data_IF_435227058634
#
_entry.id   IF_435227058634
#
_cell.length_a   1.000
_cell.length_b   1.000
_cell.length_c   1.000
_cell.angle_alpha   90.00
_cell.angle_beta   90.00
_cell.angle_gamma   90.00
#
_symmetry.space_group_name_H-M   'P 1'
#
loop_
_entity.id
_entity.type
_entity.pdbx_description
1 polymer ?
#
# COMPACT_ATOMS: atom_id res chain seq x y z
N UNK A 1 -20.16 97.72 -2.72
CA UNK A 1 -21.44 97.31 -3.75
C UNK A 1 -21.53 96.15 -3.62
N UNK A 2 -22.57 95.67 -3.72
CA UNK A 2 -23.37 94.58 -4.33
C UNK A 2 -22.40 93.37 -4.79
N UNK A 3 -22.73 92.36 -4.20
CA UNK A 3 -23.43 90.67 -4.39
C UNK A 3 -22.61 89.78 -6.17
N UNK A 4 -22.46 88.84 -5.73
CA UNK A 4 -23.06 87.44 -5.84
C UNK A 4 -22.70 86.22 -5.03
N UNK A 5 -23.78 85.53 -4.41
CA UNK A 5 -23.38 83.57 -4.06
C UNK A 5 -23.63 83.34 -5.71
N UNK A 6 -22.76 82.14 -5.53
CA UNK A 6 -23.04 80.62 -6.39
C UNK A 6 -23.05 79.62 -4.91
N UNK A 7 -24.39 79.34 -5.32
CA UNK A 7 -24.67 77.48 -4.44
C UNK A 7 -24.02 76.91 -5.35
N UNK A 8 -23.71 75.72 -4.48
CA UNK A 8 -23.33 74.66 -5.28
C UNK A 8 -23.27 73.26 -4.56
N UNK A 9 -24.50 72.19 -4.78
CA UNK A 9 -24.92 71.07 -3.71
C UNK A 9 -23.98 70.10 -2.78
N UNK A 10 -24.50 70.37 -2.00
CA UNK A 10 -23.86 68.68 -0.92
C UNK A 10 -24.90 67.77 -1.86
N UNK A 11 -23.99 66.75 -2.55
CA UNK A 11 -23.85 65.51 -2.67
C UNK A 11 -22.81 64.15 -1.81
N UNK A 12 -24.62 63.93 -1.04
CA UNK A 12 -23.50 62.49 0.28
C UNK A 12 -24.45 61.34 0.11
N UNK A 13 -22.82 61.09 -0.92
CA UNK A 13 -22.53 59.47 -1.05
C UNK A 13 -22.66 58.79 0.35
N UNK A 14 -24.03 58.04 0.61
CA UNK A 14 -23.78 57.64 1.77
C UNK A 14 -23.25 55.95 1.32
N UNK A 15 -21.83 55.35 1.39
CA UNK A 15 -21.22 53.91 1.60
C UNK A 15 -21.78 53.56 2.52
N UNK A 16 -22.83 52.48 1.35
CA UNK A 16 -23.21 51.23 2.70
C UNK A 16 -22.18 50.20 2.78
N UNK A 17 -21.72 49.95 3.74
CA UNK A 17 -20.58 48.94 3.77
C UNK A 17 -21.34 47.95 3.83
N UNK A 18 -21.14 46.87 3.34
CA UNK A 18 -21.86 45.55 3.05
C UNK A 18 -20.56 44.42 4.15
N UNK A 19 -21.05 44.22 5.59
CA UNK A 19 -20.63 43.81 6.23
C UNK A 19 -20.56 42.38 5.63
N UNK A 20 -19.56 41.83 4.62
CA UNK A 20 -19.50 40.44 4.07
C UNK A 20 -19.18 39.71 5.43
N UNK A 21 -19.66 38.98 6.19
CA UNK A 21 -19.58 38.26 7.44
C UNK A 21 -18.67 36.94 6.45
N UNK A 22 -17.00 37.16 6.78
CA UNK A 22 -15.97 36.18 6.82
C UNK A 22 -16.47 35.11 7.70
N UNK A 23 -17.44 33.83 7.63
CA UNK A 23 -17.86 32.66 8.74
C UNK A 23 -16.46 32.18 9.04
N UNK A 24 -16.02 31.17 9.78
CA UNK A 24 -14.59 30.67 10.04
C UNK A 24 -14.56 29.95 8.96
N UNK A 25 -13.20 30.16 8.07
CA UNK A 25 -12.87 29.18 6.96
C UNK A 25 -12.77 28.02 8.25
N UNK A 26 -13.67 27.06 7.48
CA UNK A 26 -13.57 25.67 7.80
C UNK A 26 -12.40 24.50 7.39
N UNK A 27 -11.19 24.49 7.59
CA UNK A 27 -10.29 24.02 6.77
C UNK A 27 -9.81 22.74 7.21
N UNK A 28 -11.11 21.66 6.76
CA UNK A 28 -11.21 20.25 7.69
C UNK A 28 -9.80 19.70 6.34
N UNK A 29 -9.31 18.90 7.14
CA UNK A 29 -7.92 18.10 6.81
C UNK A 29 -8.32 16.92 5.96
N UNK A 30 -8.28 16.69 4.74
CA UNK A 30 -8.91 15.56 4.38
C UNK A 30 -7.04 14.56 3.44
N UNK A 31 -6.91 13.38 3.70
CA UNK A 31 -5.64 12.26 3.37
C UNK A 31 -6.41 11.42 2.08
N UNK A 32 -5.73 12.41 1.04
CA UNK A 32 -5.62 11.22 -0.09
C UNK A 32 -5.12 10.58 -0.78
N UNK A 33 -5.14 9.20 -1.08
CA UNK A 33 -4.41 8.22 -1.36
C UNK A 33 -4.69 8.19 -3.14
N UNK A 34 -3.14 9.06 -3.43
CA UNK A 34 -2.83 8.72 -4.95
C UNK A 34 -1.40 7.19 -5.06
N UNK A 35 -1.56 6.29 -4.43
CA UNK A 35 -0.91 5.14 -4.38
C UNK A 35 -1.69 4.05 -4.75
N UNK A 36 -1.25 3.25 -5.74
CA UNK A 36 -1.90 2.10 -6.21
C UNK A 36 -2.41 0.82 -5.34
N UNK A 37 -1.69 1.23 -4.31
CA UNK A 37 -2.44 0.01 -2.71
C UNK A 37 -3.56 0.94 -2.20
N UNK A 38 -4.39 -0.42 -1.49
CA UNK A 38 -5.19 0.47 -0.35
C UNK A 38 -4.02 0.30 0.84
N UNK A 39 -4.46 1.25 1.47
CA UNK A 39 -3.56 1.29 2.75
C UNK A 39 -4.59 1.86 3.86
N UNK A 40 -3.82 1.65 4.78
CA UNK A 40 -4.10 1.92 6.48
C UNK A 40 -3.25 3.03 6.77
N UNK A 41 -3.69 4.25 7.21
CA UNK A 41 -3.13 5.44 7.83
C UNK A 41 -3.26 5.79 8.67
N UNK A 42 -2.66 6.55 9.44
CA UNK A 42 -2.76 7.51 11.19
C UNK A 42 -2.07 8.87 11.09
N UNK A 43 -2.45 9.54 11.33
CA UNK A 43 -2.25 11.02 11.32
C UNK A 43 -2.06 11.07 12.92
N UNK A 44 -0.66 12.18 12.72
CA UNK A 44 -0.50 13.22 14.31
C UNK A 44 -0.51 14.23 14.05
N UNK A 45 -1.29 15.04 14.76
CA UNK A 45 -1.64 16.22 15.20
C UNK A 45 -0.40 16.99 16.36
N UNK A 46 0.35 17.93 15.72
CA UNK A 46 1.07 18.52 17.07
C UNK A 46 0.83 20.21 17.14
N UNK A 47 0.09 20.33 18.63
CA UNK A 47 -0.81 21.95 18.53
C UNK A 47 -0.19 21.92 20.32
N UNK A 48 0.85 23.59 20.05
CA UNK A 48 1.35 23.89 21.47
C UNK A 48 2.02 22.85 22.34
N UNK A 49 2.95 21.85 21.46
CA UNK A 49 4.00 21.18 22.26
C UNK A 49 3.07 19.48 22.36
N UNK A 50 1.82 19.97 22.41
CA UNK A 50 1.24 18.55 22.35
C UNK A 50 0.71 17.95 21.37
N UNK A 51 1.19 16.23 21.18
CA UNK A 51 1.04 15.67 19.84
C UNK A 51 0.21 14.71 20.29
N UNK A 52 -1.26 14.69 19.42
CA UNK A 52 -2.39 13.25 19.41
C UNK A 52 -2.35 12.98 18.05
N UNK A 53 -2.23 11.45 18.03
CA UNK A 53 -2.72 10.40 17.51
C UNK A 53 -3.82 10.05 16.52
N UNK A 54 -4.29 9.68 15.60
CA UNK A 54 -5.56 9.00 15.11
C UNK A 54 -5.17 8.20 14.09
N UNK A 55 -6.23 7.02 14.04
CA UNK A 55 -6.07 5.96 12.93
C UNK A 55 -6.71 5.03 13.50
N UNK A 56 -6.89 3.67 12.50
CA UNK A 56 -6.34 3.78 11.10
C UNK A 56 -7.51 3.98 10.18
N UNK A 57 -6.79 4.73 9.55
CA UNK A 57 -7.79 5.07 7.84
C UNK A 57 -7.67 4.27 7.04
N UNK A 58 -8.49 3.29 6.46
CA UNK A 58 -8.62 2.79 5.49
C UNK A 58 -8.76 3.58 4.19
N UNK A 59 -7.60 3.77 3.11
CA UNK A 59 -7.86 4.47 1.68
C UNK A 59 -7.74 3.96 0.96
N UNK A 60 -8.68 3.62 -0.35
CA UNK A 60 -8.79 2.61 -1.17
C UNK A 60 -7.87 3.95 -2.37
N UNK A 61 -7.02 3.19 -3.54
CA UNK A 61 -6.48 4.21 -4.22
C UNK A 61 -7.26 4.99 -5.17
N UNK A 62 -7.03 6.35 -5.29
CA UNK A 62 -8.02 7.56 -5.71
C UNK A 62 -8.91 7.88 -4.62
N UNK A 63 -9.16 7.59 -3.42
CA UNK A 63 -9.77 7.80 -2.32
C UNK A 63 -9.38 8.87 -1.92
N UNK A 64 -9.81 10.14 -1.26
CA UNK A 64 -9.99 11.35 -0.21
C UNK A 64 -10.73 11.13 0.84
N UNK A 65 -10.00 10.77 2.17
CA UNK A 65 -11.35 10.83 3.29
C UNK A 65 -10.32 11.39 4.16
N UNK A 66 -11.65 12.67 4.90
CA UNK A 66 -11.66 13.75 5.81
C UNK A 66 -10.83 12.85 7.28
N UNK A 67 -9.73 13.71 7.63
CA UNK A 67 -9.27 12.48 8.49
C UNK A 67 -9.25 13.84 9.80
N UNK A 68 -9.60 14.66 9.68
CA UNK A 68 -9.41 15.56 10.92
C UNK A 68 -10.91 16.46 10.37
N UNK A 69 -11.42 17.08 10.97
CA UNK A 69 -12.64 17.90 11.00
C UNK A 69 -12.61 19.66 11.73
N UNK A 70 -13.06 20.29 10.89
CA UNK A 70 -13.09 21.50 11.62
C UNK A 70 -11.65 22.52 11.47
N UNK A 71 -11.15 23.35 12.02
CA UNK A 71 -10.15 24.45 11.81
C UNK A 71 -8.69 23.47 12.33
N UNK A 72 -8.23 23.39 11.03
CA UNK A 72 -6.79 22.63 11.48
C UNK A 72 -5.55 23.62 12.30
N UNK A 73 -5.42 23.91 13.59
CA UNK A 73 -4.36 25.16 14.02
C UNK A 73 -3.04 24.43 14.21
N UNK A 74 -3.03 23.33 13.67
CA UNK A 74 -1.51 22.52 13.49
C UNK A 74 -0.70 23.12 13.05
N UNK A 75 0.66 22.96 14.71
CA UNK A 75 1.84 23.30 14.08
C UNK A 75 2.42 22.51 13.08
N UNK A 76 2.47 21.44 13.02
CA UNK A 76 2.73 19.96 12.49
C UNK A 76 2.12 18.99 12.20
N UNK A 77 1.56 18.85 10.68
CA UNK A 77 1.04 17.46 10.53
C UNK A 77 1.77 16.15 10.50
N UNK A 78 1.86 14.82 10.85
CA UNK A 78 2.61 13.66 10.70
C UNK A 78 1.54 12.91 9.89
N UNK A 79 2.16 12.06 9.33
CA UNK A 79 1.63 11.19 8.36
C UNK A 79 2.44 9.75 8.76
N UNK A 80 1.81 8.54 8.90
CA UNK A 80 2.18 7.24 8.96
C UNK A 80 1.19 6.19 8.03
N UNK A 81 1.56 5.76 7.07
CA UNK A 81 0.79 4.87 6.37
C UNK A 81 1.56 3.29 5.91
N UNK A 82 0.58 2.50 5.66
CA UNK A 82 1.28 1.45 5.54
C UNK A 82 0.18 0.37 4.46
N UNK A 83 0.82 -0.36 3.09
CA UNK A 83 0.02 -1.22 2.78
C UNK A 83 -0.90 -2.13 3.27
N UNK A 84 -1.68 -2.37 2.88
CA UNK A 84 -2.48 -3.89 3.69
C UNK A 84 -1.56 -4.91 3.41
N UNK A 85 -1.81 -6.03 4.10
CA UNK A 85 -0.61 -7.19 3.64
C UNK A 85 -0.71 -8.25 3.08
N UNK A 86 -2.20 -7.84 2.62
CA UNK A 86 -2.84 -8.75 0.86
C UNK A 86 -1.14 -8.49 0.12
N UNK A 87 -1.16 -7.26 -0.15
CA UNK A 87 0.31 -6.76 -0.81
C UNK A 87 1.94 -7.28 -0.49
N UNK A 88 1.86 -8.13 0.63
CA UNK A 88 3.23 -8.13 1.69
C UNK A 88 3.36 -7.34 2.66
N UNK A 89 4.24 -7.74 3.12
CA UNK A 89 5.02 -6.90 4.81
C UNK A 89 5.19 -5.98 3.85
N UNK A 90 4.50 -4.37 4.44
CA UNK A 90 4.99 -3.46 4.41
C UNK A 90 6.12 -2.85 5.23
N UNK A 91 7.47 -2.44 4.34
CA UNK A 91 8.50 -2.19 5.07
C UNK A 91 8.18 -0.54 5.96
N UNK A 92 8.29 -0.81 7.46
CA UNK A 92 8.64 0.36 8.07
C UNK A 92 9.36 1.62 7.42
N UNK A 93 9.10 2.65 7.63
CA UNK A 93 9.31 3.88 7.11
C UNK A 93 11.21 4.12 7.57
N UNK A 94 11.85 3.65 7.21
CA UNK A 94 13.62 3.97 7.30
C UNK A 94 13.76 5.56 8.00
N UNK A 95 13.24 6.62 7.14
CA UNK A 95 13.50 7.90 7.76
C UNK A 95 11.92 8.30 8.04
N UNK A 96 12.04 9.03 9.25
CA UNK A 96 10.92 9.86 9.34
C UNK A 96 11.29 10.96 10.19
N UNK A 97 10.58 11.82 10.91
CA UNK A 97 10.56 12.71 11.61
C UNK A 97 9.89 12.89 13.09
N UNK A 98 9.40 12.16 13.35
CA UNK A 98 8.34 11.71 14.77
C UNK A 98 8.29 10.18 15.29
N UNK A 99 9.02 9.81 16.02
CA UNK A 99 8.30 8.66 16.66
C UNK A 99 6.86 8.72 17.42
N UNK A 100 5.47 8.35 17.04
CA UNK A 100 3.96 8.50 17.84
C UNK A 100 3.56 7.07 17.55
N UNK A 101 2.82 7.19 18.87
CA UNK A 101 2.07 6.22 19.54
C UNK A 101 1.25 5.84 18.47
N UNK A 102 0.59 4.44 17.83
CA UNK A 102 -0.37 3.95 17.22
C UNK A 102 -1.21 3.15 18.05
N UNK A 103 -2.31 2.92 17.72
CA UNK A 103 -3.67 1.74 18.31
C UNK A 103 -3.50 0.12 17.45
N UNK A 104 -4.38 -0.60 17.84
CA UNK A 104 -5.38 -1.88 16.97
C UNK A 104 -6.36 -1.05 16.32
N UNK A 105 -7.01 -1.16 15.49
CA UNK A 105 -8.48 -1.16 15.06
C UNK A 105 -8.22 0.35 15.24
N UNK A 106 -9.72 1.33 14.84
CA UNK A 106 -9.81 2.52 15.10
C UNK A 106 -9.11 3.09 16.51
N UNK A 107 -8.39 4.01 16.87
CA UNK A 107 -7.89 5.16 17.69
C UNK A 107 -8.00 6.32 18.14
N UNK A 108 -7.54 6.91 19.03
CA UNK A 108 -7.55 8.53 19.32
C UNK A 108 -6.86 8.07 20.53
N UNK A 109 -5.43 8.75 20.40
CA UNK A 109 -4.61 9.00 21.75
C UNK A 109 -3.97 10.35 21.78
N UNK A 110 -3.78 11.14 22.95
CA UNK A 110 -3.74 12.38 23.01
C UNK A 110 -2.32 12.59 23.41
N UNK A 111 -1.92 11.59 23.83
CA UNK A 111 -0.12 12.05 24.54
C UNK A 111 0.66 10.66 23.57
N UNK A 112 0.73 11.14 22.52
CA UNK A 112 1.39 10.08 21.41
C UNK A 112 3.02 9.97 21.62
N UNK A 113 3.73 10.67 22.17
CA UNK A 113 4.66 10.90 22.63
C UNK A 113 5.34 9.73 24.13
N UNK A 114 4.38 9.26 24.25
CA UNK A 114 4.31 8.14 25.29
C UNK A 114 3.51 6.69 25.47
N UNK A 115 3.62 5.98 24.61
CA UNK A 115 3.17 4.84 24.40
C UNK A 115 2.98 3.98 25.63
N UNK A 116 1.54 3.79 25.69
CA UNK A 116 1.12 2.21 26.78
C UNK A 116 1.16 1.41 26.18
N UNK A 117 1.42 -0.32 26.77
CA UNK A 117 1.05 -1.37 25.81
C UNK A 117 -1.03 -1.25 26.13
N UNK A 118 -1.79 -1.53 24.62
CA UNK A 118 -1.42 -2.30 23.83
C UNK A 118 -1.08 -1.25 22.83
N UNK A 119 -0.28 -0.11 23.13
CA UNK A 119 0.18 1.01 22.19
C UNK A 119 1.32 0.75 21.70
N UNK A 120 1.68 0.91 20.38
CA UNK A 120 3.33 0.99 20.10
C UNK A 120 3.81 2.27 19.69
N UNK A 121 5.32 2.23 19.29
CA UNK A 121 5.92 3.25 18.22
C UNK A 121 5.57 2.87 17.14
N UNK A 122 5.16 3.63 16.34
CA UNK A 122 5.55 3.78 14.74
C UNK A 122 5.91 5.29 13.95
N UNK A 123 6.91 5.10 13.01
CA UNK A 123 7.33 6.26 12.64
C UNK A 123 6.72 6.95 11.90
N UNK A 124 6.23 8.10 11.72
CA UNK A 124 5.52 9.07 11.04
C UNK A 124 6.89 10.22 10.43
N UNK A 125 6.20 10.25 9.27
CA UNK A 125 6.67 11.54 8.17
C UNK A 125 6.05 12.81 8.61
N UNK A 126 6.96 13.97 8.68
CA UNK A 126 6.16 15.57 8.68
C UNK A 126 5.69 15.84 7.60
N UNK A 127 4.25 16.49 7.10
CA UNK A 127 3.58 16.60 5.85
C UNK A 127 3.47 17.71 6.22
N UNK A 128 3.46 18.93 4.79
CA UNK A 128 2.50 20.19 4.96
C UNK A 128 1.37 19.98 3.69
N UNK A 129 0.76 19.80 4.23
CA UNK A 129 -0.73 20.05 3.62
C UNK A 129 -0.98 20.92 2.93
N UNK A 130 -1.95 20.80 1.44
CA UNK A 130 -1.91 21.78 0.57
C UNK A 130 -3.21 21.86 0.99
N UNK A 131 -3.52 23.51 0.38
CA UNK A 131 -4.74 24.10 0.51
C UNK A 131 -5.70 23.72 -1.02
N UNK A 132 -7.04 23.05 -1.26
CA UNK A 132 -7.27 22.87 -2.27
C UNK A 132 -9.12 23.02 -1.91
N UNK A 133 -9.97 23.96 -2.70
CA UNK A 133 -11.27 23.97 -2.47
C UNK A 133 -11.97 24.49 -1.19
N UNK A 134 -10.77 25.48 -0.68
CA UNK A 134 -10.94 25.69 0.97
C UNK A 134 -10.92 24.17 1.96
N UNK A 135 -10.23 23.57 1.91
CA UNK A 135 -9.86 22.83 2.75
C UNK A 135 -8.00 22.01 2.56
N UNK A 136 -7.78 21.40 3.75
CA UNK A 136 -6.06 20.97 3.85
C UNK A 136 -6.20 19.81 3.04
N UNK A 137 -5.13 19.62 2.46
CA UNK A 137 -5.08 18.01 1.35
C UNK A 137 -3.82 17.39 1.84
N UNK A 138 -3.55 16.47 2.34
CA UNK A 138 -2.32 15.19 2.34
C UNK A 138 -2.39 14.21 1.55
N UNK A 139 -1.74 14.18 0.57
CA UNK A 139 -1.63 13.12 -0.24
C UNK A 139 -0.51 12.21 0.00
N UNK A 140 -0.79 10.68 0.10
CA UNK A 140 0.07 9.42 -0.26
C UNK A 140 0.37 9.81 -1.22
N UNK A 141 1.31 9.73 -2.57
CA UNK A 141 1.74 8.89 -3.88
C UNK A 141 2.91 8.64 -4.24
N UNK A 142 2.78 8.28 -5.18
CA UNK A 142 4.13 7.61 -5.34
C UNK A 142 4.92 8.43 -6.72
N UNK A 143 6.43 8.26 -7.22
CA UNK A 143 7.22 8.84 -8.09
C UNK A 143 6.30 9.08 -8.88
N UNK A 144 5.19 8.53 -9.38
CA UNK A 144 4.69 7.93 -11.24
C UNK A 144 3.59 9.76 -10.62
N UNK A 145 3.60 10.37 -9.85
CA UNK A 145 2.27 11.12 -9.46
C UNK A 145 1.10 11.18 -9.85
N UNK A 146 0.46 9.73 -9.60
CA UNK A 146 -0.68 9.62 -10.19
C UNK A 146 -1.83 10.55 -9.77
N UNK A 147 -2.57 10.73 -10.56
CA UNK A 147 -4.07 11.66 -10.31
C UNK A 147 -4.51 10.95 -9.54
N UNK A 148 -5.89 10.79 -8.75
CA UNK A 148 -6.67 10.04 -7.69
C UNK A 148 -7.19 9.28 -8.60
N UNK A 149 -7.87 9.59 -10.20
CA UNK A 149 -8.30 8.38 -11.04
C UNK A 149 -7.44 7.90 -12.11
N UNK A 150 -6.30 7.93 -12.20
CA UNK A 150 -5.01 7.03 -12.16
C UNK A 150 -4.45 6.10 -11.05
N UNK A 151 -4.31 6.66 -9.86
CA UNK A 151 -4.23 5.90 -8.44
C UNK A 151 -5.26 5.01 -8.42
N UNK A 152 -6.48 4.88 -8.92
CA UNK A 152 -7.94 4.34 -8.83
C UNK A 152 -7.91 3.03 -9.32
N UNK A 153 -7.31 3.33 -11.00
CA UNK A 153 -7.09 2.41 -12.29
C UNK A 153 -5.60 1.62 -11.70
N UNK A 154 -5.23 1.99 -11.63
CA UNK A 154 -3.53 1.15 -11.22
C UNK A 154 -3.57 0.42 -10.12
N UNK A 155 -4.54 0.89 -9.09
CA UNK A 155 -5.24 0.29 -7.53
C UNK A 155 -5.98 -0.75 -8.55
N UNK A 156 -7.19 -0.89 -9.24
CA UNK A 156 -7.78 -2.12 -9.85
C UNK A 156 -6.78 -2.78 -10.72
N UNK A 157 -6.28 -2.56 -11.65
CA UNK A 157 -4.89 -2.96 -12.50
C UNK A 157 -3.87 -4.04 -11.78
N UNK A 158 -3.38 -3.68 -10.27
CA UNK A 158 -2.60 -4.43 -9.49
C UNK A 158 -3.24 -5.45 -8.72
N UNK A 159 -4.85 -4.97 -8.51
CA UNK A 159 -5.63 -6.16 -7.66
C UNK A 159 -5.95 -7.17 -8.59
N UNK A 160 -6.36 -6.78 -9.88
CA UNK A 160 -6.62 -7.78 -10.96
C UNK A 160 -5.49 -9.04 -10.81
N UNK A 161 -4.30 -8.33 -11.25
CA UNK A 161 -3.05 -9.04 -11.38
C UNK A 161 -3.15 -10.17 -10.49
N UNK A 162 -3.03 -9.42 -8.58
CA UNK A 162 -2.97 -10.37 -7.43
C UNK A 162 -3.99 -11.57 -7.83
N UNK A 163 -5.41 -11.28 -8.41
CA UNK A 163 -6.64 -12.00 -8.27
C UNK A 163 -6.16 -13.23 -9.61
N UNK A 164 -5.09 -12.97 -10.70
CA UNK A 164 -4.92 -13.56 -11.59
C UNK A 164 -5.27 -13.66 -13.01
N UNK A 165 -5.58 -12.30 -13.10
CA UNK A 165 -6.49 -11.60 -13.92
C UNK A 165 -5.31 -10.77 -15.02
N UNK A 166 -5.01 -11.00 -16.40
CA UNK A 166 -4.06 -10.06 -17.37
C UNK A 166 -4.24 -9.00 -17.38
N UNK A 167 -3.83 -7.94 -16.47
CA UNK A 167 -4.38 -6.26 -16.36
C UNK A 167 -3.10 -5.47 -16.34
N UNK A 168 -1.82 -6.53 -16.74
CA UNK A 168 -0.86 -5.23 -17.27
C UNK A 168 -0.53 -4.95 -18.40
N UNK A 169 0.28 -3.16 -18.13
CA UNK A 169 1.00 -3.05 -16.88
C UNK A 169 0.00 -2.47 -15.99
N UNK A 170 0.61 -2.27 -14.59
CA UNK A 170 0.05 -1.43 -13.52
C UNK A 170 0.62 -0.16 -14.01
N UNK A 171 -0.07 0.87 -14.93
CA UNK A 171 0.36 2.14 -15.39
C UNK A 171 -0.55 3.21 -14.71
N UNK A 172 -2.33 2.96 -14.41
CA UNK A 172 -3.25 3.04 -13.94
C UNK A 172 -4.24 4.03 -15.76
N UNK A 173 -3.47 3.33 -16.33
CA UNK A 173 -4.28 3.72 -17.99
C UNK A 173 -5.10 3.11 -18.61
N UNK A 174 -6.09 3.76 -19.28
CA UNK A 174 -6.98 2.35 -19.78
C UNK A 174 -6.74 1.90 -21.22
N UNK A 175 -7.19 0.38 -21.25
CA UNK A 175 -6.56 -0.61 -22.35
C UNK A 175 -7.25 -1.33 -22.78
N UNK A 176 -7.33 -2.66 -23.53
CA UNK A 176 -8.11 -3.77 -23.82
C UNK A 176 -8.01 -4.65 -23.02
N UNK A 177 -6.62 -4.74 -22.46
CA UNK A 177 -5.92 -5.72 -21.71
C UNK A 177 -7.10 -5.36 -20.52
N UNK A 178 -6.83 -4.19 -19.74
CA UNK A 178 -7.16 -4.02 -18.17
C UNK A 178 -8.89 -3.77 -18.93
N UNK A 179 -9.51 -3.26 -19.30
CA UNK A 179 -11.06 -3.53 -20.12
C UNK A 179 -11.93 -5.39 -19.67
N UNK A 180 -10.23 -5.52 -20.83
CA UNK A 180 -10.75 -7.36 -20.45
C UNK A 180 -11.04 -7.89 -19.75
N UNK A 181 -9.96 -7.77 -18.43
CA UNK A 181 -9.37 -8.10 -16.96
C UNK A 181 -10.65 -7.54 -16.35
N UNK A 182 -11.02 -6.68 -16.21
CA UNK A 182 -12.21 -5.89 -15.51
C UNK A 182 -13.25 -6.33 -15.81
N UNK A 183 -13.72 -6.62 -17.29
CA UNK A 183 -15.09 -7.44 -17.84
C UNK A 183 -15.05 -9.14 -17.24
N UNK A 184 -14.10 -9.56 -17.26
CA UNK A 184 -14.00 -10.95 -16.44
C UNK A 184 -14.07 -11.23 -15.44
N UNK A 185 -13.23 -10.24 -14.69
CA UNK A 185 -13.35 -10.48 -13.07
C UNK A 185 -15.10 -10.18 -12.34
N UNK A 186 -15.79 -8.97 -13.54
CA UNK A 186 -16.96 -9.07 -12.96
C UNK A 186 -18.28 -9.89 -13.37
N UNK A 187 -17.91 -10.40 -14.20
CA UNK A 187 -18.38 -11.80 -14.78
C UNK A 187 -18.68 -12.79 -13.91
N UNK A 188 -16.82 -13.56 -13.74
CA UNK A 188 -16.99 -14.64 -12.80
C UNK A 188 -17.32 -14.30 -11.09
N UNK A 189 -17.74 -13.00 -10.56
CA UNK A 189 -18.15 -12.20 -9.50
C UNK A 189 -19.76 -12.07 -9.54
N UNK A 190 -19.93 -12.69 -10.42
CA UNK A 190 -21.56 -12.03 -11.04
C UNK A 190 -21.68 -10.81 -10.85
N UNK A 191 -21.13 -9.76 -10.73
CA UNK A 191 -21.48 -8.32 -10.72
C UNK A 191 -21.77 -7.40 -11.71
N UNK A 192 -22.67 -6.40 -11.96
CA UNK A 192 -22.71 -5.68 -12.77
C UNK A 192 -21.90 -4.50 -13.32
N UNK A 193 -21.87 -4.73 -14.88
CA UNK A 193 -20.69 -4.21 -15.62
C UNK A 193 -20.19 -2.56 -14.69
N UNK A 194 -21.00 -2.01 -14.08
CA UNK A 194 -21.07 -0.42 -13.19
C UNK A 194 -20.12 -0.95 -12.14
N UNK A 195 -20.27 -2.04 -11.55
CA UNK A 195 -19.39 -2.09 -10.22
C UNK A 195 -18.04 -1.59 -10.10
N UNK A 196 -17.04 -1.77 -10.99
CA UNK A 196 -15.94 -1.43 -11.11
C UNK A 196 -15.71 0.09 -10.89
N UNK A 197 -16.83 1.28 -11.12
CA UNK A 197 -17.29 2.53 -10.36
C UNK A 197 -17.27 2.90 -9.40
N UNK A 198 -17.86 1.69 -8.43
CA UNK A 198 -18.13 1.95 -7.27
C UNK A 198 -17.61 1.64 -5.99
N UNK A 199 -18.04 2.00 -5.36
CA UNK A 199 -17.06 2.17 -3.66
C UNK A 199 -16.96 0.65 -3.24
N UNK A 200 -17.58 -0.36 -4.03
CA UNK A 200 -17.43 -1.85 -3.20
C UNK A 200 -16.20 -2.54 -4.06
N UNK A 201 -15.85 -1.68 -5.29
CA UNK A 201 -15.02 -2.80 -6.13
C UNK A 201 -13.29 -3.31 -5.36
N UNK A 202 -13.01 -2.50 -4.70
CA UNK A 202 -12.30 -2.95 -4.48
C UNK A 202 -12.10 -3.69 -3.04
N UNK A 203 -13.07 -3.65 -2.13
CA UNK A 203 -13.43 -4.83 -1.16
C UNK A 203 -13.78 -6.40 -2.18
N UNK A 204 -14.53 -5.78 -3.35
CA UNK A 204 -14.42 -7.45 -4.32
C UNK A 204 -13.51 -7.95 -4.63
N UNK A 205 -12.48 -7.17 -4.93
CA UNK A 205 -10.99 -7.44 -5.60
C UNK A 205 -10.25 -7.68 -4.70
N UNK A 206 -10.22 -7.11 -3.39
CA UNK A 206 -9.30 -7.67 -2.33
C UNK A 206 -9.36 -9.07 -1.99
N UNK A 207 -11.49 -9.08 -1.48
CA UNK A 207 -11.31 -10.95 -1.40
C UNK A 207 -11.10 -11.55 -2.82
N UNK A 208 -10.97 -11.60 -3.48
CA UNK A 208 -10.52 -12.32 -5.11
C UNK A 208 -9.06 -12.25 -4.56
N UNK A 209 -8.38 -11.20 -4.44
CA UNK A 209 -6.76 -11.33 -4.54
C UNK A 209 -6.48 -12.81 -3.17
N UNK A 210 -7.30 -12.97 -2.27
CA UNK A 210 -7.51 -13.01 -0.65
C UNK A 210 -8.09 -15.04 -1.19
N UNK A 211 -8.94 -14.59 -1.78
CA UNK A 211 -9.10 -16.10 -1.95
C UNK A 211 -8.19 -16.84 -2.79
N UNK A 212 -8.24 -18.34 -2.19
CA UNK A 212 -7.70 -19.12 -3.09
C UNK A 212 -7.99 -18.80 -4.53
N UNK A 213 -7.21 -18.37 -5.37
CA UNK A 213 -7.84 -18.62 -6.75
C UNK A 213 -7.71 -19.82 -7.32
N UNK A 214 -8.27 -20.53 -7.94
CA UNK A 214 -8.79 -21.86 -8.75
C UNK A 214 -7.19 -21.61 -9.25
N UNK A 215 -6.01 -21.17 -9.74
CA UNK A 215 -5.46 -21.18 -10.30
C UNK A 215 -4.33 -20.22 -9.72
N UNK A 216 -3.29 -21.14 -10.01
CA UNK A 216 -1.53 -20.15 -9.60
C UNK A 216 -0.69 -21.25 -8.56
N UNK A 217 -0.09 -20.38 -7.60
CA UNK A 217 0.75 -21.00 -6.69
C UNK A 217 0.94 -20.47 -5.52
N UNK A 218 1.05 -20.98 -4.66
CA UNK A 218 1.12 -20.86 -3.23
C UNK A 218 1.78 -21.33 -2.69
N UNK A 219 2.35 -20.71 -1.31
CA UNK A 219 3.08 -21.47 -0.21
C UNK A 219 2.21 -21.64 0.73
N UNK A 220 2.13 -22.43 1.87
CA UNK A 220 1.52 -22.96 3.37
C UNK A 220 2.79 -23.02 4.20
N UNK A 221 2.63 -22.29 5.09
CA UNK A 221 3.50 -22.52 6.49
C UNK A 221 3.04 -23.16 7.74
N UNK A 222 3.04 -24.52 7.57
CA UNK A 222 2.55 -25.95 8.71
C UNK A 222 3.67 -25.74 9.42
N UNK A 223 4.49 -24.92 9.95
CA UNK A 223 5.83 -25.17 10.89
C UNK A 223 5.62 -24.01 11.99
N UNK A 224 6.13 -24.17 13.21
CA UNK A 224 5.86 -22.88 13.87
C UNK A 224 6.40 -21.90 14.01
N UNK A 225 7.49 -21.66 12.87
CA UNK A 225 8.23 -20.71 12.40
C UNK A 225 7.84 -20.08 11.14
N UNK A 226 8.67 -18.63 11.43
CA UNK A 226 8.12 -17.92 10.31
C UNK A 226 8.89 -18.13 8.92
N UNK A 227 8.62 -18.66 8.04
CA UNK A 227 9.35 -18.72 7.07
C UNK A 227 9.57 -17.82 5.68
N UNK A 228 10.65 -17.42 5.33
CA UNK A 228 11.15 -16.31 4.41
C UNK A 228 11.53 -17.26 2.97
N UNK A 229 10.63 -16.93 2.13
CA UNK A 229 10.50 -17.45 0.97
C UNK A 229 10.82 -17.28 -0.52
N UNK A 230 11.26 -17.41 -1.10
CA UNK A 230 11.47 -17.14 -2.33
C UNK A 230 11.32 -18.27 -3.61
N UNK A 231 10.52 -17.21 -5.12
CA UNK A 231 10.03 -18.04 -5.79
C UNK A 231 11.13 -17.60 -7.18
N UNK A 232 11.48 -18.18 -8.14
CA UNK A 232 11.69 -17.95 -9.67
C UNK A 232 10.69 -18.68 -10.58
N UNK A 233 10.37 -17.96 -12.09
CA UNK A 233 9.66 -18.46 -12.76
C UNK A 233 10.21 -17.65 -14.22
N UNK A 234 10.09 -18.15 -15.23
CA UNK A 234 10.63 -17.92 -16.57
C UNK A 234 9.75 -16.66 -17.03
N UNK A 235 10.56 -15.43 -17.41
CA UNK A 235 10.20 -14.75 -17.92
C UNK A 235 10.88 -14.20 -19.20
N UNK A 236 9.95 -13.58 -20.34
CA UNK A 236 10.77 -13.73 -21.40
C UNK A 236 11.80 -14.08 -21.81
N UNK A 237 12.02 -15.19 -21.32
CA UNK A 237 13.23 -16.70 -21.90
C UNK A 237 14.59 -16.33 -20.63
N UNK A 238 14.12 -15.64 -19.69
CA UNK A 238 15.03 -15.60 -18.23
C UNK A 238 14.57 -16.18 -17.14
N UNK A 239 15.24 -16.79 -16.46
CA UNK A 239 14.89 -17.21 -15.20
C UNK A 239 14.82 -15.94 -14.14
N UNK A 240 13.48 -15.57 -13.80
CA UNK A 240 13.82 -14.41 -12.61
C UNK A 240 13.28 -14.97 -11.24
N UNK A 241 14.27 -14.79 -10.46
CA UNK A 241 14.12 -14.97 -9.06
C UNK A 241 13.64 -13.91 -7.90
N UNK A 242 12.55 -14.03 -7.19
CA UNK A 242 12.27 -12.56 -6.54
C UNK A 242 11.96 -13.28 -4.89
N UNK A 243 11.97 -12.72 -4.23
CA UNK A 243 12.54 -12.79 -2.79
C UNK A 243 12.52 -11.18 -2.13
N UNK A 244 12.19 -11.41 -0.59
CA UNK A 244 11.90 -12.87 0.37
C UNK A 244 10.29 -12.48 0.43
N UNK A 245 9.59 -13.36 0.88
CA UNK A 245 8.01 -13.55 1.12
C UNK A 245 8.20 -14.01 2.40
N UNK A 246 7.92 -13.29 3.63
CA UNK A 246 7.53 -13.68 4.57
C UNK A 246 6.02 -14.61 5.42
N UNK A 247 6.28 -15.87 5.48
CA UNK A 247 5.31 -16.83 5.28
C UNK A 247 5.13 -17.20 7.00
N UNK A 248 4.08 -16.50 8.34
CA UNK A 248 3.99 -16.35 9.05
C UNK A 248 3.26 -18.19 9.38
N UNK A 249 3.32 -18.11 10.70
CA UNK A 249 2.92 -19.69 11.23
C UNK A 249 1.16 -20.21 10.59
N UNK A 250 1.29 -21.12 10.48
CA UNK A 250 -0.18 -21.38 9.90
C UNK A 250 -0.97 -20.48 8.94
N UNK A 251 0.12 -19.48 8.32
CA UNK A 251 -0.75 -18.85 7.10
C UNK A 251 -0.20 -19.21 5.23
N UNK A 252 -0.62 -18.87 4.53
CA UNK A 252 -0.44 -19.27 3.53
C UNK A 252 -0.05 -17.62 2.54
N UNK A 253 0.88 -17.75 1.84
CA UNK A 253 1.12 -16.15 0.97
C UNK A 253 1.45 -16.74 -0.43
N UNK A 254 0.54 -16.02 -1.23
CA UNK A 254 0.91 -15.86 -2.41
C UNK A 254 1.70 -15.33 -3.24
N UNK A 255 3.11 -15.71 -4.15
CA UNK A 255 3.97 -14.53 -4.59
C UNK A 255 3.20 -14.17 -5.81
N UNK A 256 3.89 -12.83 -6.49
CA UNK A 256 3.44 -12.42 -8.01
C UNK A 256 3.97 -12.73 -8.61
N UNK A 257 3.00 -14.04 -9.52
CA UNK A 257 3.47 -15.11 -10.53
C UNK A 257 2.67 -14.23 -11.68
N UNK A 258 3.65 -13.62 -12.83
CA UNK A 258 3.33 -13.36 -13.90
C UNK A 258 2.46 -14.17 -15.07
N UNK A 259 1.01 -14.48 -15.42
CA UNK A 259 1.05 -15.50 -16.27
C UNK A 259 0.82 -16.27 -15.55
N UNK A 260 0.41 -17.69 -16.62
CA UNK A 260 0.75 -19.35 -16.12
C UNK A 260 2.01 -20.00 -16.52
N UNK A 261 2.67 -19.99 -15.47
CA UNK A 261 3.88 -20.56 -15.79
C UNK A 261 3.90 -22.01 -15.84
N UNK A 262 4.23 -23.16 -16.45
CA UNK A 262 4.13 -24.81 -16.27
C UNK A 262 5.17 -24.53 -15.21
N UNK A 263 6.02 -24.18 -15.19
CA UNK A 263 6.66 -24.66 -13.92
C UNK A 263 7.38 -23.22 -13.10
N UNK A 264 7.41 -23.86 -11.59
CA UNK A 264 8.18 -22.33 -11.03
C UNK A 264 9.15 -23.23 -10.30
N UNK A 265 9.99 -22.17 -9.61
CA UNK A 265 10.94 -22.53 -8.75
C UNK A 265 11.15 -22.40 -7.10
N UNK A 266 11.19 -23.28 -6.40
CA UNK A 266 10.21 -22.41 -4.68
C UNK A 266 11.80 -22.81 -3.97
N UNK A 267 12.01 -21.99 -2.82
CA UNK A 267 12.74 -21.71 -2.13
C UNK A 267 11.80 -21.62 -0.45
N UNK A 268 12.08 -21.83 0.44
CA UNK A 268 12.19 -21.69 1.88
C UNK A 268 12.98 -21.65 2.99
N UNK A 269 13.49 -20.28 4.09
CA UNK A 269 13.95 -21.09 4.92
C UNK A 269 13.49 -20.32 6.50
N UNK A 270 13.13 -21.24 7.11
CA UNK A 270 12.83 -20.91 8.75
C UNK A 270 13.71 -19.86 9.69
N UNK A 271 13.40 -18.90 9.73
CA UNK A 271 13.78 -17.92 10.77
C UNK A 271 12.72 -17.61 12.51
N UNK A 272 13.98 -17.52 13.41
CA UNK A 272 12.80 -17.17 14.51
C UNK A 272 12.52 -15.77 14.49
N UNK A 273 12.40 -15.32 16.20
CA UNK A 273 11.88 -14.49 16.82
C UNK A 273 12.56 -12.79 16.03
N UNK A 274 13.72 -12.71 15.68
CA UNK A 274 15.01 -12.29 15.44
C UNK A 274 15.49 -12.01 13.56
N UNK A 275 14.79 -12.63 13.59
CA UNK A 275 14.96 -13.26 11.33
C UNK A 275 16.25 -14.25 11.02
N UNK A 276 16.66 -14.71 12.11
CA UNK A 276 17.76 -15.58 12.43
C UNK A 276 17.33 -16.76 11.57
N UNK A 277 18.35 -17.86 10.50
CA UNK A 277 18.07 -18.56 10.25
C UNK A 277 18.18 -19.95 11.46
N UNK A 278 16.46 -20.76 11.36
CA UNK A 278 16.67 -21.49 12.72
C UNK A 278 17.21 -22.88 12.62
N UNK A 279 18.04 -23.71 12.88
CA UNK A 279 19.15 -24.83 12.68
C UNK A 279 18.48 -25.83 13.45
N UNK A 280 18.78 -26.66 12.69
CA UNK A 280 18.41 -28.55 13.56
C UNK A 280 19.58 -28.82 13.57
N UNK A 281 20.27 -29.02 14.66
CA UNK A 281 21.54 -29.42 14.33
C UNK A 281 23.03 -28.59 13.25
N UNK A 282 23.53 -29.22 12.55
CA UNK A 282 23.99 -28.26 11.72
C UNK A 282 23.68 -27.48 10.45
N UNK A 283 22.43 -28.16 10.26
CA UNK A 283 21.55 -28.00 8.88
C UNK A 283 20.72 -26.77 9.00
N UNK A 284 20.21 -25.32 8.27
CA UNK A 284 19.61 -25.01 8.32
C UNK A 284 18.19 -25.24 8.10
N UNK A 285 17.01 -25.02 8.28
CA UNK A 285 15.43 -25.60 8.36
C UNK A 285 15.23 -25.00 7.47
N UNK A 286 15.54 -25.27 6.01
CA UNK A 286 15.04 -25.22 4.74
C UNK A 286 14.33 -25.97 3.84
N UNK A 287 13.26 -25.78 2.77
CA UNK A 287 12.84 -26.76 2.10
C UNK A 287 13.41 -25.37 0.37
N UNK A 288 14.18 -26.52 -0.60
CA UNK A 288 14.51 -26.37 -1.32
C UNK A 288 15.03 -27.41 -1.99
N UNK A 289 15.85 -27.47 -3.37
CA UNK A 289 16.26 -28.29 -4.34
C UNK A 289 17.46 -28.20 -5.31
N UNK A 290 17.60 -28.55 -5.79
CA UNK A 290 19.25 -28.46 -7.00
C UNK A 290 19.02 -27.57 -8.13
N UNK A 291 18.41 -26.51 -7.95
CA UNK A 291 18.25 -25.58 -9.11
C UNK A 291 19.24 -24.21 -8.30
N UNK A 292 20.54 -23.78 -8.36
CA UNK A 292 20.99 -23.39 -7.66
C UNK A 292 20.70 -21.47 -8.67
N UNK A 293 20.07 -20.93 -7.65
CA UNK A 293 19.99 -19.35 -8.22
C UNK A 293 20.75 -18.43 -7.22
N UNK A 294 20.56 -17.31 -7.89
CA UNK A 294 21.03 -16.12 -7.08
C UNK A 294 20.20 -15.82 -6.19
N UNK A 295 20.55 -15.55 -4.86
CA UNK A 295 19.91 -14.58 -3.51
C UNK A 295 20.61 -13.68 -2.75
N UNK A 296 20.27 -12.83 -2.51
CA UNK A 296 20.68 -12.23 -1.61
C UNK A 296 19.95 -11.95 -0.19
N UNK A 297 20.14 -11.37 1.09
CA UNK A 297 19.66 -11.15 2.65
C UNK A 297 18.56 -10.22 2.09
N UNK A 298 18.81 -9.25 1.69
CA UNK A 298 17.57 -7.85 1.40
C UNK A 298 16.52 -8.21 0.24
N UNK A 299 14.91 -7.94 0.35
CA UNK A 299 14.78 -8.41 -0.61
C UNK A 299 14.88 -7.79 -2.30
N UNK A 300 14.92 -8.69 -3.31
CA UNK A 300 15.57 -8.62 -4.82
C UNK A 300 14.40 -9.44 -5.39
N UNK A 301 14.70 -9.11 -6.96
CA UNK A 301 14.45 -9.44 -7.95
C UNK A 301 15.87 -9.79 -8.71
N UNK A 302 16.10 -11.02 -9.68
CA UNK A 302 17.66 -11.23 -9.73
C UNK A 302 16.77 -12.15 -11.35
N UNK A 303 17.59 -12.01 -12.33
CA UNK A 303 17.17 -12.33 -13.66
C UNK A 303 18.69 -13.22 -14.10
N UNK A 304 19.91 -12.74 -13.50
CA UNK A 304 21.17 -13.77 -13.95
C UNK A 304 21.59 -14.07 -12.78
N UNK A 305 21.68 -15.42 -13.07
CA UNK A 305 22.35 -16.61 -12.09
C UNK A 305 23.47 -17.38 -12.59
N UNK A 306 24.22 -16.82 -13.65
CA UNK A 306 25.79 -17.44 -13.94
C UNK A 306 26.91 -17.31 -12.69
N UNK A 307 26.83 -16.27 -12.22
CA UNK A 307 27.97 -16.20 -10.91
C UNK A 307 27.61 -15.21 -10.13
N UNK A 308 27.17 -16.33 -8.77
CA UNK A 308 26.49 -15.52 -7.97
C UNK A 308 27.35 -14.88 -6.86
N UNK A 309 28.32 -15.73 -7.03
CA UNK A 309 29.55 -15.18 -5.50
C UNK A 309 30.55 -14.37 -6.19
N UNK A 310 30.68 -14.00 -7.73
CA UNK A 310 31.13 -12.88 -8.48
C UNK A 310 30.70 -11.50 -8.22
N UNK A 311 28.86 -11.71 -8.15
CA UNK A 311 27.76 -10.35 -7.95
C UNK A 311 27.71 -10.06 -6.76
N UNK A 312 29.10 -10.88 -5.53
CA UNK A 312 28.29 -10.78 -4.30
C UNK A 312 26.95 -11.31 -3.91
N UNK A 313 26.48 -11.94 -4.58
CA UNK A 313 25.03 -12.65 -3.97
C UNK A 313 25.25 -14.41 -3.42
N UNK A 314 24.27 -15.17 -2.56
CA UNK A 314 24.50 -16.32 -2.41
C UNK A 314 23.95 -16.77 -3.11
N UNK A 315 24.47 -18.15 -3.96
CA UNK A 315 23.91 -19.41 -4.39
C UNK A 315 22.57 -20.12 -3.40
N UNK A 316 21.50 -20.12 -3.70
CA UNK A 316 20.48 -21.03 -3.06
C UNK A 316 19.62 -22.11 -3.93
N UNK A 317 19.49 -23.07 -3.12
CA UNK A 317 19.00 -24.31 -4.06
C UNK A 317 17.49 -24.36 -4.32
N UNK A 318 17.28 -23.74 -5.25
CA UNK A 318 15.40 -23.80 -5.41
C UNK A 318 14.78 -25.68 -5.97
N UNK A 319 13.78 -25.79 -5.31
CA UNK A 319 12.55 -27.07 -5.46
C UNK A 319 11.95 -26.48 -7.19
N UNK A 320 11.79 -27.49 -8.10
CA UNK A 320 10.89 -27.48 -9.17
C UNK A 320 9.96 -28.02 -8.76
N UNK A 321 8.91 -26.93 -8.86
CA UNK A 321 7.40 -27.42 -8.87
C UNK A 321 6.87 -27.36 -9.82
N UNK A 322 6.27 -28.42 -10.66
CA UNK A 322 5.51 -28.80 -11.95
C UNK A 322 4.06 -27.92 -11.74
N UNK A 323 3.77 -27.21 -12.66
CA UNK A 323 2.45 -26.64 -12.65
C UNK A 323 1.49 -27.48 -13.82
N UNK A 324 1.94 -28.00 -14.78
CA UNK A 324 1.68 -28.29 -16.27
C UNK A 324 0.27 -29.40 -16.32
N UNK A 325 -0.68 -28.46 -16.79
CA UNK A 325 -2.28 -29.18 -16.14
C UNK A 325 -2.60 -28.93 -14.78
N UNK A 326 -2.70 -28.14 -13.96
CA UNK A 326 -2.81 -27.93 -12.87
C UNK A 326 -3.26 -26.18 -12.96
N UNK A 327 -4.23 -26.31 -12.77
CA UNK A 327 -4.89 -25.20 -12.20
C UNK A 327 -4.65 -24.49 -10.98
N UNK A 328 -4.10 -25.08 -9.47
CA UNK A 328 -3.16 -23.87 -8.90
C UNK A 328 -2.29 -25.38 -8.26
N UNK A 329 -0.95 -24.81 -7.71
CA UNK A 329 -0.13 -25.90 -6.37
C UNK A 329 0.24 -24.99 -5.39
N UNK A 330 0.23 -25.88 -4.55
CA UNK A 330 0.56 -25.41 -2.97
C UNK A 330 1.67 -25.77 -2.60
N UNK A 331 2.68 -25.09 -1.98
CA UNK A 331 3.92 -26.09 -1.43
C UNK A 331 3.56 -25.57 0.24
N UNK A 332 3.76 -26.83 1.43
CA UNK A 332 3.59 -27.14 2.53
C UNK A 332 4.72 -27.12 2.70
N UNK A 333 5.38 -25.90 3.64
CA UNK A 333 6.43 -25.68 4.36
C UNK A 333 6.39 -26.61 5.59
N UNK A 334 6.66 -27.97 6.10
CA UNK A 334 6.57 -29.25 7.25
C UNK A 334 7.67 -29.14 7.59
N UNK A 335 7.77 -29.54 8.63
CA UNK A 335 8.72 -29.50 10.00
C UNK A 335 9.26 -31.34 9.94
#
# INVERSE_FOLDING_TARGET
>A
MRRTAVRSAIGAAVLAATLLGSGPARADLDLCNRLSFVVEAAIGIEEKGATATRGWFRLDPGQCRTVLTGEVTAEQVFLHAKALPLYGPSPEPMSGHADLCVGTGDFVIAAARACRPPQRFARFAAVKPSEAAGRLVAALAEEAEYSDEQARRAGIQRLLVLAGYDAHPIDGVSGPKTDAAIAQFLKDRGLPADAATGAGVFDALMEAAQQPAASGFSWCNDTRFAVMAAIAVEEKGALVARGWYRVEPGKCVRPDVVGKPRRVFSYGEAVDGDGQPVRRGDRRLAWGGGTMLCTREARFELGDHKDCGAAGLDATGFAVVDLTGKPSATVRFQE
#
